data_IF_293343063961
#
_entry.id   IF_293343063961
#
_cell.length_a   1.000
_cell.length_b   1.000
_cell.length_c   1.000
_cell.angle_alpha   90.00
_cell.angle_beta   90.00
_cell.angle_gamma   90.00
#
_symmetry.space_group_name_H-M   'P 1'
#
loop_
_entity.id
_entity.type
_entity.pdbx_description
1 polymer ?
#
# COMPACT_ATOMS: atom_id res chain seq x y z
N UNK A 1 13.96 2.82 31.52
CA UNK A 1 13.66 2.69 29.87
C UNK A 1 12.54 2.16 29.66
N UNK A 2 11.18 3.26 29.29
CA UNK A 2 9.91 2.27 28.80
C UNK A 2 10.25 1.68 27.80
N UNK A 3 9.19 0.31 27.74
CA UNK A 3 9.38 -0.56 26.84
C UNK A 3 7.99 0.37 25.76
N UNK A 4 8.64 -0.02 24.67
CA UNK A 4 8.09 -0.01 23.20
C UNK A 4 6.93 -0.88 23.23
N UNK A 5 5.63 -0.37 22.96
CA UNK A 5 4.07 -0.95 22.99
C UNK A 5 3.98 -0.97 21.51
N UNK A 6 2.93 -2.14 20.96
CA UNK A 6 2.59 -2.05 19.84
C UNK A 6 1.39 -1.00 19.87
N UNK A 7 0.97 -0.43 20.44
CA UNK A 7 -0.18 0.66 20.41
C UNK A 7 0.76 1.56 20.11
N UNK A 8 2.23 1.88 20.29
CA UNK A 8 2.34 3.45 20.44
C UNK A 8 2.77 3.09 18.43
N UNK A 9 3.54 2.29 18.08
CA UNK A 9 2.98 1.70 16.51
C UNK A 9 2.03 2.22 15.76
N UNK A 10 0.93 1.82 16.22
CA UNK A 10 -0.30 1.58 15.79
C UNK A 10 -1.00 3.31 15.80
N UNK A 11 -0.93 3.77 16.75
CA UNK A 11 -0.90 5.26 16.46
C UNK A 11 0.30 6.17 15.96
N UNK A 12 1.39 5.82 15.66
CA UNK A 12 2.14 6.51 14.64
C UNK A 12 1.76 6.07 12.95
N UNK A 13 0.84 4.62 12.98
CA UNK A 13 -0.12 4.44 11.46
C UNK A 13 -0.94 4.96 11.44
N UNK A 14 -1.65 4.96 12.24
CA UNK A 14 -3.09 6.30 12.32
C UNK A 14 -2.97 7.50 12.17
N UNK A 15 -2.21 8.08 12.77
CA UNK A 15 -1.81 9.56 12.90
C UNK A 15 -1.17 9.89 11.37
N UNK A 16 0.24 8.95 11.25
CA UNK A 16 0.84 9.69 9.93
C UNK A 16 -0.20 8.97 8.39
N UNK A 17 -0.86 7.76 8.62
CA UNK A 17 -1.27 7.16 7.30
C UNK A 17 -3.14 7.45 6.89
N UNK A 18 -4.03 7.27 8.34
CA UNK A 18 -5.49 7.41 8.09
C UNK A 18 -5.89 8.88 8.20
N UNK A 19 -5.16 9.79 9.57
CA UNK A 19 -5.33 11.24 10.13
C UNK A 19 -4.98 11.97 8.48
N UNK A 20 -3.55 11.97 8.36
CA UNK A 20 -3.01 12.41 7.17
C UNK A 20 -3.51 13.03 6.08
N UNK A 21 -3.91 14.26 5.52
CA UNK A 21 -4.71 14.17 4.49
C UNK A 21 -3.59 15.16 4.06
N UNK A 22 -3.46 13.98 2.68
CA UNK A 22 -1.76 13.76 1.73
C UNK A 22 -2.20 13.90 0.47
N UNK A 23 -1.81 14.96 -0.72
CA UNK A 23 -1.86 15.09 -1.68
C UNK A 23 -1.58 13.94 -2.64
N UNK A 24 -2.31 13.67 -3.48
CA UNK A 24 -2.13 12.78 -4.69
C UNK A 24 -0.37 12.71 -5.83
N UNK A 25 0.10 14.26 -5.64
CA UNK A 25 1.53 14.78 -5.37
C UNK A 25 2.31 13.81 -4.86
N UNK A 26 1.93 14.17 -3.85
CA UNK A 26 2.89 13.95 -2.36
C UNK A 26 2.98 12.05 -2.38
N UNK A 27 1.99 11.65 -2.66
CA UNK A 27 1.83 10.10 -2.26
C UNK A 27 2.41 9.66 -3.66
N UNK A 28 2.70 9.94 -4.59
CA UNK A 28 3.32 9.51 -5.96
C UNK A 28 5.11 9.83 -5.62
N UNK A 29 5.00 11.16 -5.11
CA UNK A 29 6.69 11.07 -4.43
C UNK A 29 6.95 9.94 -3.74
N UNK A 30 6.40 9.92 -2.85
CA UNK A 30 6.67 8.69 -1.76
C UNK A 30 6.82 7.23 -1.63
N UNK A 31 5.43 6.93 -3.06
CA UNK A 31 5.73 5.78 -3.48
C UNK A 31 7.08 5.27 -4.53
N UNK A 32 7.98 6.48 -5.16
CA UNK A 32 8.72 6.33 -5.70
C UNK A 32 10.07 6.14 -5.02
N UNK A 33 9.93 6.83 -3.67
CA UNK A 33 10.90 7.00 -2.70
C UNK A 33 11.21 5.65 -1.82
N UNK A 34 9.78 5.38 -1.73
CA UNK A 34 9.30 3.44 -0.91
C UNK A 34 10.53 2.48 -2.35
N UNK A 35 10.69 2.75 -3.24
CA UNK A 35 11.05 2.01 -4.45
C UNK A 35 10.25 1.53 -5.19
N UNK A 36 8.91 1.70 -5.23
CA UNK A 36 7.57 0.93 -5.95
C UNK A 36 7.81 1.50 -7.30
N UNK A 37 7.89 1.01 -8.32
CA UNK A 37 7.67 1.51 -9.43
C UNK A 37 6.63 0.39 -10.19
N UNK A 38 6.25 1.68 -10.99
CA UNK A 38 4.56 1.16 -11.73
C UNK A 38 4.55 1.00 -12.82
N UNK A 39 4.51 0.25 -13.99
CA UNK A 39 4.76 0.48 -15.25
C UNK A 39 3.28 -0.14 -15.95
N UNK A 40 2.81 0.39 -17.12
CA UNK A 40 1.93 0.02 -17.68
C UNK A 40 3.08 -1.66 -18.67
N UNK A 41 1.48 -2.77 -18.95
CA UNK A 41 2.42 -3.72 -19.46
C UNK A 41 1.77 -4.00 -20.95
N UNK A 42 0.40 -3.29 -20.68
CA UNK A 42 -0.56 -3.73 -22.03
C UNK A 42 -1.56 -2.80 -21.73
N UNK A 43 -2.34 -2.18 -22.67
CA UNK A 43 -3.46 -1.67 -23.16
C UNK A 43 -3.38 -0.15 -23.31
N UNK A 44 -4.51 0.60 -23.80
CA UNK A 44 -4.56 1.96 -23.73
C UNK A 44 -4.02 2.70 -22.09
N UNK A 45 -3.11 3.61 -22.29
CA UNK A 45 -1.93 4.35 -21.47
C UNK A 45 -2.90 5.28 -20.84
N UNK A 46 -3.73 5.97 -21.62
CA UNK A 46 -5.09 7.45 -21.35
C UNK A 46 -5.82 6.63 -20.40
N UNK A 47 -5.83 5.31 -19.73
CA UNK A 47 -6.72 4.53 -19.03
C UNK A 47 -5.47 4.44 -17.84
N UNK A 48 -4.10 4.87 -17.66
CA UNK A 48 -3.27 4.70 -16.35
C UNK A 48 -3.17 5.81 -16.16
N UNK A 49 -2.82 7.06 -16.43
CA UNK A 49 -3.84 8.45 -15.87
C UNK A 49 -4.91 8.46 -15.05
N UNK A 50 -6.06 7.98 -15.56
CA UNK A 50 -7.15 7.66 -14.79
C UNK A 50 -6.79 7.05 -13.58
N UNK A 51 -6.49 5.72 -13.73
CA UNK A 51 -6.82 4.44 -12.51
C UNK A 51 -5.26 4.65 -12.00
N UNK A 52 -4.59 5.21 -12.14
CA UNK A 52 -3.45 5.90 -11.21
C UNK A 52 -4.10 6.69 -9.80
N UNK A 53 -5.23 7.26 -10.05
CA UNK A 53 -5.60 7.70 -8.80
C UNK A 53 -6.39 6.92 -8.08
N UNK A 54 -6.70 5.60 -8.22
CA UNK A 54 -7.13 4.73 -7.38
C UNK A 54 -6.05 3.65 -6.74
N UNK A 55 -5.35 3.05 -7.48
CA UNK A 55 -4.28 2.77 -6.89
C UNK A 55 -3.25 3.23 -5.82
N UNK A 56 -2.87 5.00 -6.10
CA UNK A 56 -1.72 5.95 -5.63
C UNK A 56 -2.06 5.35 -4.22
N UNK A 57 -3.54 5.56 -3.34
CA UNK A 57 -3.61 5.59 -2.05
C UNK A 57 -3.58 4.54 -1.39
N UNK A 58 -3.78 3.61 -1.73
CA UNK A 58 -3.82 2.23 -0.99
C UNK A 58 -2.07 1.67 -1.49
N UNK A 59 -1.85 1.84 -2.24
CA UNK A 59 -0.27 1.53 -2.26
C UNK A 59 0.56 2.52 -1.54
N UNK A 60 0.29 3.75 -1.60
CA UNK A 60 1.11 4.52 -0.46
C UNK A 60 1.00 3.81 1.34
N UNK A 61 -0.69 3.69 1.25
CA UNK A 61 -1.19 2.93 2.64
C UNK A 61 0.11 1.71 3.29
N UNK A 62 0.01 0.90 1.73
CA UNK A 62 1.02 -0.26 2.48
C UNK A 62 2.64 -0.22 2.84
N UNK A 63 2.85 0.84 1.82
CA UNK A 63 4.39 1.55 1.60
C UNK A 63 5.13 2.19 2.90
N UNK A 64 3.79 2.58 3.73
CA UNK A 64 3.92 3.51 4.77
C UNK A 64 3.79 2.88 6.01
N UNK A 65 2.96 1.97 5.79
CA UNK A 65 2.73 1.00 7.28
C UNK A 65 3.98 0.06 7.46
N UNK A 66 4.46 -0.02 6.12
CA UNK A 66 6.10 -1.24 6.13
C UNK A 66 7.22 -0.34 6.66
N UNK A 67 7.33 0.79 6.57
CA UNK A 67 8.29 1.76 6.57
C UNK A 67 8.16 1.81 8.09
N UNK A 68 6.87 2.06 8.98
CA UNK A 68 6.97 2.56 10.14
C UNK A 68 7.01 1.25 10.80
N UNK A 69 6.50 -0.07 10.62
CA UNK A 69 6.84 -1.10 11.24
C UNK A 69 7.98 -1.89 10.97
N UNK A 70 8.68 -1.80 10.25
CA UNK A 70 10.56 -1.87 10.12
C UNK A 70 11.13 -1.04 10.81
N UNK A 71 10.74 -0.25 11.07
CA UNK A 71 11.59 0.58 11.91
C UNK A 71 11.30 0.23 13.73
N UNK A 72 10.20 -0.22 14.27
CA UNK A 72 9.91 -0.76 15.62
C UNK A 72 9.87 -2.25 15.79
N UNK A 73 9.07 -2.99 14.78
CA UNK A 73 9.05 -4.15 14.93
C UNK A 73 10.07 -4.85 15.90
N UNK A 74 11.62 -4.81 15.48
CA UNK A 74 12.68 -5.35 16.10
C UNK A 74 12.67 -5.25 17.97
N UNK A 75 11.98 -4.14 18.27
CA UNK A 75 11.80 -3.33 19.40
C UNK A 75 10.91 -3.40 20.35
N UNK A 76 9.64 -4.39 19.88
CA UNK A 76 8.70 -5.04 20.23
C UNK A 76 8.84 -6.17 20.65
N UNK A 77 8.30 -6.61 22.34
CA UNK A 77 8.69 -7.88 22.47
C UNK A 77 7.45 -8.67 21.68
N UNK A 78 7.51 -10.28 22.00
CA UNK A 78 6.80 -11.19 21.03
C UNK A 78 5.34 -10.87 20.86
N UNK A 79 4.86 -10.69 22.32
CA UNK A 79 3.67 -10.29 22.99
C UNK A 79 2.70 -8.73 21.78
N UNK A 80 3.81 -7.99 21.63
CA UNK A 80 3.39 -6.90 21.32
C UNK A 80 3.17 -6.89 19.70
N UNK A 81 4.77 -7.63 19.28
CA UNK A 81 4.51 -7.92 17.88
C UNK A 81 3.27 -8.63 17.53
N UNK A 82 2.43 -9.63 18.34
CA UNK A 82 1.44 -10.89 17.93
C UNK A 82 -0.13 -9.41 17.65
N UNK A 83 0.03 -8.32 18.74
CA UNK A 83 -0.86 -7.28 18.88
C UNK A 83 -0.48 -6.53 17.67
N UNK A 84 0.27 -6.24 17.43
CA UNK A 84 0.72 -5.13 15.84
C UNK A 84 -0.03 -6.02 14.69
N UNK A 85 0.63 -7.13 14.37
CA UNK A 85 0.22 -8.38 13.28
C UNK A 85 -1.74 -8.39 13.35
N UNK A 86 -1.98 -8.41 14.31
CA UNK A 86 -3.85 -8.55 14.12
C UNK A 86 -4.35 -7.22 13.33
N UNK A 87 -3.70 -6.39 14.35
CA UNK A 87 -4.31 -4.90 13.63
C UNK A 87 -3.72 -4.79 12.18
N UNK A 88 -2.16 -5.23 11.67
CA UNK A 88 -2.00 -5.10 10.62
C UNK A 88 -2.65 -5.93 9.33
N UNK A 89 -2.79 -7.42 9.82
CA UNK A 89 -4.24 -8.01 9.11
C UNK A 89 -5.78 -6.82 8.84
N UNK A 90 -5.63 -6.17 9.42
CA UNK A 90 -7.48 -5.97 9.43
C UNK A 90 -7.10 -4.45 8.60
N UNK A 91 -5.97 -4.04 8.97
CA UNK A 91 -5.62 -2.76 8.52
C UNK A 91 -5.58 -3.12 6.65
N UNK A 92 -4.39 -3.72 6.31
CA UNK A 92 -4.76 -4.32 5.04
C UNK A 92 -5.70 -5.08 4.21
N UNK A 93 -6.65 -5.64 5.08
CA UNK A 93 -8.12 -6.01 4.81
C UNK A 93 -8.90 -4.93 4.55
N UNK A 94 -8.94 -4.34 5.30
CA UNK A 94 -9.70 -3.11 4.67
C UNK A 94 -9.30 -1.97 3.64
N UNK A 95 -8.03 -1.92 3.73
CA UNK A 95 -7.35 -1.44 2.57
C UNK A 95 -7.68 -2.12 1.56
N UNK A 96 -7.30 -3.28 1.43
CA UNK A 96 -8.05 -4.11 0.02
C UNK A 96 -8.98 -4.14 -0.63
N UNK A 97 -10.18 -3.47 0.68
CA UNK A 97 -11.61 -3.64 0.49
C UNK A 97 -11.82 -2.23 -0.34
N UNK A 98 -11.30 -1.15 0.40
CA UNK A 98 -11.30 0.25 -0.29
C UNK A 98 -10.86 0.29 -1.95
N UNK A 99 -9.81 -0.35 -1.70
CA UNK A 99 -9.63 -0.77 -2.69
C UNK A 99 -10.23 -0.84 -4.39
N UNK A 100 -10.92 -2.57 -4.30
CA UNK A 100 -11.55 -2.97 -4.81
C UNK A 100 -13.50 -2.46 -4.86
N UNK A 101 -13.67 -1.52 -3.70
CA UNK A 101 -15.22 -0.84 -3.87
C UNK A 101 -14.85 0.17 -4.86
N UNK A 102 -13.42 0.85 -4.79
CA UNK A 102 -12.98 1.82 -5.74
C UNK A 102 -13.26 1.62 -7.18
N UNK A 103 -12.45 0.44 -7.45
CA UNK A 103 -12.57 -0.10 -8.65
C UNK A 103 -13.91 -0.36 -10.02
N UNK A 104 -15.07 -1.09 -9.04
CA UNK A 104 -16.12 -1.92 -9.01
C UNK A 104 -16.83 -0.57 -9.16
N UNK A 105 -17.18 0.21 -8.31
CA UNK A 105 -17.93 1.69 -8.41
C UNK A 105 -17.86 2.12 -9.91
N UNK A 106 -16.43 2.25 -10.24
CA UNK A 106 -16.11 3.15 -11.40
C UNK A 106 -16.43 2.50 -12.82
N UNK A 107 -16.17 0.91 -12.60
CA UNK A 107 -16.51 -0.16 -14.34
C UNK A 107 -18.21 -0.42 -14.19
N UNK A 108 -19.00 0.59 -13.51
CA UNK A 108 -20.41 0.32 -13.53
C UNK A 108 -20.88 1.42 -14.17
N UNK A 109 -20.04 2.29 -14.43
CA UNK A 109 -20.09 3.98 -15.41
C UNK A 109 -19.72 3.87 -16.84
N UNK A 110 -19.01 2.81 -16.91
CA UNK A 110 -18.34 2.95 -18.01
C UNK A 110 -18.33 1.21 -19.21
N UNK A 111 -18.54 1.76 -20.66
CA UNK A 111 -18.34 0.31 -21.05
C UNK A 111 -17.13 -0.07 -21.00
N UNK A 112 -16.91 -1.65 -20.68
CA UNK A 112 -15.74 -2.30 -20.08
C UNK A 112 -14.98 -1.97 -21.41
N UNK A 113 -13.52 -1.61 -20.95
CA UNK A 113 -12.80 -1.35 -22.81
C UNK A 113 -12.52 -2.45 -23.48
N UNK A 114 -12.39 -2.96 -24.45
CA UNK A 114 -12.16 -3.97 -25.20
C UNK A 114 -10.69 -4.77 -25.27
N UNK A 115 -9.66 -3.80 -24.60
CA UNK A 115 -8.45 -4.10 -23.76
C UNK A 115 -7.91 -3.48 -22.41
N UNK A 116 -8.08 -4.50 -21.63
CA UNK A 116 -7.95 -4.49 -20.32
C UNK A 116 -6.61 -4.14 -19.60
N UNK A 117 -6.25 -2.66 -19.04
CA UNK A 117 -5.12 -2.56 -18.94
C UNK A 117 -4.66 -3.25 -17.93
N UNK A 118 -3.34 -3.56 -17.91
CA UNK A 118 -2.33 -4.65 -17.51
C UNK A 118 -1.34 -3.65 -16.53
N UNK A 119 -0.91 -3.92 -15.20
CA UNK A 119 -0.04 -3.29 -14.66
C UNK A 119 0.72 -3.83 -14.01
N UNK A 120 2.06 -3.92 -13.71
CA UNK A 120 3.19 -4.68 -12.82
C UNK A 120 3.27 -3.34 -11.78
N UNK A 121 3.76 -3.74 -10.71
CA UNK A 121 4.11 -3.26 -9.46
C UNK A 121 5.29 -4.05 -8.65
N UNK A 122 5.86 -3.32 -8.84
CA UNK A 122 7.45 -3.93 -7.95
C UNK A 122 8.33 -2.80 -7.24
N UNK A 123 9.34 -3.58 -6.26
CA UNK A 123 9.83 -3.25 -5.42
C UNK A 123 11.15 -3.07 -5.80
N UNK A 124 12.21 -2.28 -5.91
CA UNK A 124 13.66 -2.18 -6.05
C UNK A 124 14.19 -2.62 -4.54
N UNK A 125 15.17 -3.88 -5.05
CA UNK A 125 15.83 -4.64 -3.47
C UNK A 125 15.86 -5.31 -3.10
N UNK A 126 14.14 -6.31 -3.60
CA UNK A 126 14.00 -7.41 -3.23
C UNK A 126 14.60 -8.26 -4.35
N UNK A 127 16.03 -8.62 -3.89
CA UNK A 127 17.05 -9.44 -3.75
C UNK A 127 16.25 -11.31 -3.06
N UNK A 128 15.57 -11.86 -3.74
CA UNK A 128 15.89 -12.66 -4.90
C UNK A 128 15.17 -13.60 -5.75
N UNK A 129 14.30 -13.66 -6.94
CA UNK A 129 13.66 -14.75 -7.44
C UNK A 129 14.16 -16.33 -6.55
N UNK A 130 13.41 -16.53 -5.36
CA UNK A 130 13.45 -18.01 -5.41
C UNK A 130 12.66 -19.17 -6.85
N UNK A 131 13.61 -19.59 -7.30
CA UNK A 131 13.57 -20.68 -8.21
C UNK A 131 13.05 -21.63 -7.08
N UNK A 132 11.98 -22.34 -6.76
CA UNK A 132 11.89 -23.51 -6.47
C UNK A 132 11.49 -24.54 -7.63
N UNK A 133 12.12 -25.50 -7.79
CA UNK A 133 12.06 -27.11 -8.96
C UNK A 133 11.21 -27.72 -7.74
#
# INVERSE_FOLDING_TARGET
>A
MQKLKAMDVIDEIMTTIELKQVTKSQMWVDIQRMGFKIKPVSGDIALFERIQAFFLKPLWKMGRADEIVQKYLYNLSGEEQEVLFDFLEEFEYKTQLDFNHQLIKKSLHHSIPKTPLKLEVFKDGANTPKLIN
#
